data_IF_192066193618
#
_entry.id   IF_192066193618
#
_cell.length_a   1.000
_cell.length_b   1.000
_cell.length_c   1.000
_cell.angle_alpha   90.00
_cell.angle_beta   90.00
_cell.angle_gamma   90.00
#
_symmetry.space_group_name_H-M   'P 1'
#
loop_
_entity.id
_entity.type
_entity.pdbx_description
1 polymer ?
#
# COMPACT_ATOMS: atom_id res chain seq x y z
N UNK A 1 15.84 4.33 13.01
CA UNK A 1 14.83 4.36 13.15
C UNK A 1 13.62 4.27 12.30
N UNK A 2 12.58 3.68 12.89
CA UNK A 2 12.06 3.42 10.97
C UNK A 2 10.72 4.05 11.12
N UNK A 3 10.12 4.77 10.14
CA UNK A 3 9.05 5.51 9.85
C UNK A 3 7.84 5.27 10.46
N UNK A 4 7.47 4.34 11.17
CA UNK A 4 6.29 4.15 12.33
C UNK A 4 6.94 5.31 13.64
N UNK A 5 7.95 4.81 13.76
CA UNK A 5 8.77 5.46 15.25
C UNK A 5 8.71 7.18 15.01
N UNK A 6 9.18 7.61 13.16
CA UNK A 6 9.23 8.95 13.24
C UNK A 6 8.01 9.51 12.95
N UNK A 7 6.49 8.67 12.71
CA UNK A 7 5.47 9.44 12.12
C UNK A 7 4.47 9.52 14.17
N UNK A 8 4.96 8.39 14.94
CA UNK A 8 4.66 8.63 16.29
C UNK A 8 5.72 10.00 16.96
N UNK A 9 6.96 10.37 16.52
CA UNK A 9 7.31 11.44 17.37
C UNK A 9 6.61 12.61 16.48
N UNK A 10 6.73 12.58 15.03
CA UNK A 10 5.64 13.90 14.42
C UNK A 10 4.59 13.89 15.16
N UNK A 11 3.29 13.09 15.58
CA UNK A 11 2.27 13.30 16.00
C UNK A 11 2.29 13.88 17.56
N UNK A 12 3.30 13.86 18.26
CA UNK A 12 3.19 13.82 19.89
C UNK A 12 3.89 15.26 19.78
N UNK A 13 4.92 16.03 18.82
CA UNK A 13 5.80 17.31 18.31
C UNK A 13 4.62 17.94 17.66
N UNK A 14 3.97 17.36 17.22
CA UNK A 14 2.88 18.59 16.81
C UNK A 14 1.63 18.62 17.29
N UNK A 15 1.23 17.96 18.47
CA UNK A 15 -0.19 18.25 19.07
C UNK A 15 -1.40 17.28 18.39
N UNK A 16 -0.97 16.63 17.25
CA UNK A 16 -2.36 16.13 17.16
C UNK A 16 -2.44 14.68 17.21
N UNK A 17 -3.99 14.51 16.70
CA UNK A 17 -4.85 12.91 17.30
C UNK A 17 -3.79 11.82 16.32
N UNK A 18 -3.62 10.72 17.83
CA UNK A 18 -2.56 9.36 17.27
C UNK A 18 -3.77 8.66 16.00
N UNK A 19 -3.38 8.89 14.74
CA UNK A 19 -4.43 7.82 13.69
C UNK A 19 -3.81 7.17 12.95
N UNK A 20 -4.19 6.38 12.38
CA UNK A 20 -3.87 5.10 11.78
C UNK A 20 -3.02 5.67 10.68
N UNK A 21 -3.58 7.49 9.41
CA UNK A 21 -3.50 7.22 8.50
C UNK A 21 -2.50 8.53 8.52
N UNK A 22 -1.46 9.04 9.47
CA UNK A 22 -0.57 9.10 9.05
C UNK A 22 0.73 8.52 9.05
N UNK A 23 1.19 9.50 7.76
CA UNK A 23 2.50 8.29 7.30
C UNK A 23 3.66 9.86 6.95
N UNK A 24 4.44 9.49 6.28
CA UNK A 24 5.81 9.98 5.72
C UNK A 24 5.47 9.99 4.30
N UNK A 25 5.48 10.77 3.52
CA UNK A 25 5.91 11.02 1.92
C UNK A 25 7.24 11.50 1.56
N UNK A 26 7.47 10.47 0.48
CA UNK A 26 8.63 10.65 -0.54
C UNK A 26 8.11 11.69 -1.59
N UNK A 27 8.60 12.49 -0.97
CA UNK A 27 7.91 13.22 -2.57
C UNK A 27 9.20 13.94 -3.25
N UNK A 28 9.29 13.39 -4.27
CA UNK A 28 10.36 13.38 -6.09
C UNK A 28 9.76 14.05 -7.44
N UNK A 29 10.12 15.65 -6.98
CA UNK A 29 9.19 16.75 -7.86
C UNK A 29 9.85 16.40 -9.49
N UNK A 30 11.18 16.39 -9.59
CA UNK A 30 11.89 15.85 -10.92
C UNK A 30 11.43 15.04 -11.46
N UNK A 31 10.68 13.81 -10.90
CA UNK A 31 10.32 12.63 -11.49
C UNK A 31 8.70 12.62 -11.56
N UNK A 32 8.17 13.19 -10.95
CA UNK A 32 6.71 13.60 -10.81
C UNK A 32 6.32 12.69 -10.08
N UNK A 33 6.67 11.58 -8.82
CA UNK A 33 6.33 10.98 -8.13
C UNK A 33 6.34 11.08 -6.89
N UNK A 34 5.45 10.27 -6.31
CA UNK A 34 5.42 10.14 -4.78
C UNK A 34 4.91 8.90 -4.30
N UNK A 35 5.64 9.19 -3.07
CA UNK A 35 5.24 7.60 -2.15
C UNK A 35 4.96 7.75 -0.81
N UNK A 36 3.60 7.17 -0.18
CA UNK A 36 4.29 6.96 1.80
C UNK A 36 5.03 5.33 1.92
N UNK A 37 6.04 6.00 2.97
CA UNK A 37 6.45 4.90 3.60
C UNK A 37 5.97 3.98 4.45
N UNK A 38 6.23 2.75 4.17
CA UNK A 38 5.41 1.25 5.07
C UNK A 38 6.07 1.60 6.39
N UNK A 39 5.53 2.00 7.40
CA UNK A 39 6.11 1.92 8.86
C UNK A 39 7.35 1.02 9.30
N UNK A 40 7.16 -0.20 8.79
CA UNK A 40 8.80 -0.52 8.71
C UNK A 40 9.86 -0.13 8.40
N UNK A 41 10.03 0.50 7.08
CA UNK A 41 11.18 0.64 6.36
C UNK A 41 11.85 1.85 7.23
N UNK A 42 13.09 1.66 7.04
CA UNK A 42 14.19 2.24 7.89
C UNK A 42 14.36 3.58 6.83
N UNK A 43 14.10 4.92 7.49
CA UNK A 43 14.02 6.60 6.80
C UNK A 43 15.09 6.78 6.18
N UNK A 44 16.00 6.67 6.72
CA UNK A 44 17.62 7.28 6.60
C UNK A 44 17.97 5.93 5.34
N UNK A 45 17.71 4.85 5.97
CA UNK A 45 18.19 4.46 4.30
C UNK A 45 17.72 4.19 2.97
N UNK A 46 16.59 4.86 3.00
CA UNK A 46 15.71 5.23 2.18
C UNK A 46 16.04 6.68 0.82
N UNK A 47 16.47 7.43 2.26
CA UNK A 47 16.81 8.90 2.35
C UNK A 47 18.44 9.18 1.81
N UNK A 48 18.95 8.30 1.97
CA UNK A 48 20.42 8.14 1.17
C UNK A 48 20.54 8.10 -0.17
N UNK A 49 19.19 7.47 -0.79
CA UNK A 49 19.58 7.34 -2.13
C UNK A 49 18.99 8.63 -2.82
N UNK A 50 19.05 9.33 -2.51
CA UNK A 50 18.82 11.19 -3.32
C UNK A 50 19.90 11.55 -3.51
N UNK A 51 21.42 11.29 -3.65
CA UNK A 51 22.05 11.94 -3.36
C UNK A 51 22.51 13.65 -2.59
N UNK A 52 23.63 14.18 -3.75
CA UNK A 52 23.37 15.64 -2.73
C UNK A 52 22.43 16.67 -3.63
N UNK A 53 22.54 16.75 -4.39
CA UNK A 53 21.93 18.05 -5.42
C UNK A 53 20.74 17.08 -5.52
N UNK A 54 19.63 17.04 -4.81
CA UNK A 54 18.05 16.84 -5.41
C UNK A 54 17.14 18.28 -5.11
N UNK A 55 16.02 18.23 -5.27
CA UNK A 55 14.94 18.82 -4.73
C UNK A 55 13.80 18.07 -4.17
N UNK A 56 14.40 16.55 -3.73
CA UNK A 56 13.15 16.09 -3.06
C UNK A 56 12.86 16.42 -1.30
N UNK A 57 11.64 15.82 -0.89
CA UNK A 57 10.77 16.30 0.14
C UNK A 57 9.98 15.12 0.65
N UNK A 58 10.03 15.33 2.20
CA UNK A 58 9.50 14.24 3.14
C UNK A 58 8.70 15.16 3.51
N UNK A 59 7.20 14.77 3.40
CA UNK A 59 5.92 15.38 3.81
C UNK A 59 5.33 14.37 5.27
N UNK A 60 4.89 15.41 6.00
CA UNK A 60 4.16 14.74 7.11
C UNK A 60 2.88 14.80 7.39
N UNK A 61 1.82 13.83 6.74
CA UNK A 61 0.49 14.07 6.11
C UNK A 61 0.07 12.77 6.45
N UNK A 62 -1.82 12.70 6.95
CA UNK A 62 -2.81 11.90 6.51
C UNK A 62 -2.91 11.32 5.30
N UNK A 63 -2.44 9.73 5.13
CA UNK A 63 -3.16 9.49 4.04
C UNK A 63 -4.52 8.39 4.02
N UNK A 64 -5.09 8.00 3.32
CA UNK A 64 -6.43 7.66 4.08
C UNK A 64 -6.14 6.35 3.00
N UNK A 65 -5.61 6.11 2.06
CA UNK A 65 -5.79 5.06 1.23
C UNK A 65 -4.53 4.03 2.39
N UNK A 66 -3.59 4.30 2.82
CA UNK A 66 -2.59 3.79 3.76
C UNK A 66 -2.92 1.79 4.03
N UNK A 67 -3.81 2.30 4.91
CA UNK A 67 -4.50 0.86 5.58
C UNK A 67 -6.04 0.64 5.00
N UNK A 68 -6.81 1.15 3.85
CA UNK A 68 -7.35 0.77 3.26
C UNK A 68 -7.65 -0.56 2.97
N UNK A 69 -6.29 -1.12 3.01
CA UNK A 69 -6.53 -2.61 3.28
C UNK A 69 -7.21 -3.51 3.88
N UNK A 70 -7.33 -2.88 5.41
CA UNK A 70 -7.44 -3.72 6.45
C UNK A 70 -8.82 -2.97 7.21
N UNK A 71 -9.39 -1.89 6.64
CA UNK A 71 -10.47 -1.25 6.72
C UNK A 71 -11.39 -2.14 5.40
N UNK A 72 -10.68 -2.12 4.63
CA UNK A 72 -12.00 -2.59 3.59
C UNK A 72 -11.49 -3.81 3.13
N UNK A 73 -11.39 -5.02 3.41
CA UNK A 73 -10.15 -6.11 2.84
C UNK A 73 -11.13 -6.95 1.61
N UNK A 74 -12.60 -6.50 1.56
CA UNK A 74 -13.38 -6.98 0.48
C UNK A 74 -13.29 -6.71 -0.87
N UNK A 75 -12.69 -5.44 -0.62
CA UNK A 75 -12.36 -4.71 -2.17
C UNK A 75 -10.73 -4.90 -2.72
N UNK A 76 -10.04 -5.39 -1.76
CA UNK A 76 -8.52 -6.21 -2.21
C UNK A 76 -8.18 -7.44 -2.27
N UNK A 77 -9.10 -8.21 -1.12
CA UNK A 77 -8.56 -9.67 -1.05
C UNK A 77 -9.22 -10.48 -2.08
N UNK A 78 -10.06 -10.31 -2.79
CA UNK A 78 -11.33 -10.89 -3.70
C UNK A 78 -10.26 -11.65 -5.24
N UNK A 79 -10.21 -12.79 -5.01
CA UNK A 79 -9.77 -13.30 -6.56
C UNK A 79 -10.82 -13.33 -7.39
N UNK A 80 -10.51 -12.38 -8.70
CA UNK A 80 -11.68 -12.52 -9.54
C UNK A 80 -12.25 -14.23 -10.13
N UNK A 81 -11.71 -15.09 -9.02
CA UNK A 81 -11.61 -16.67 -10.21
C UNK A 81 -11.80 -17.25 -8.39
N UNK A 82 -12.34 -16.71 -7.34
CA UNK A 82 -12.76 -17.33 -6.08
C UNK A 82 -13.41 -16.65 -5.40
N UNK A 83 -14.80 -17.34 -5.44
CA UNK A 83 -15.89 -16.90 -4.45
C UNK A 83 -15.63 -17.18 -2.99
N UNK A 84 -15.81 -15.79 -1.92
CA UNK A 84 -15.51 -16.34 -0.80
C UNK A 84 -16.96 -15.50 0.05
N UNK A 85 -17.47 -16.44 1.26
CA UNK A 85 -18.96 -15.74 1.01
C UNK A 85 -18.61 -15.10 2.03
N UNK A 86 -17.95 -14.47 2.86
CA UNK A 86 -17.67 -13.35 3.72
C UNK A 86 -17.51 -12.23 3.16
N UNK A 87 -16.76 -12.41 1.95
CA UNK A 87 -16.71 -11.33 1.07
C UNK A 87 -17.37 -10.87 0.21
N UNK A 88 -18.52 -11.71 -0.34
CA UNK A 88 -19.47 -12.07 -1.10
C UNK A 88 -20.95 -11.51 0.09
N UNK A 89 -20.97 -11.74 1.11
CA UNK A 89 -22.10 -11.26 1.80
C UNK A 89 -21.65 -9.83 2.07
N UNK A 90 -20.11 -9.58 2.98
CA UNK A 90 -20.02 -8.03 2.45
C UNK A 90 -20.61 -7.06 1.03
N UNK A 91 -20.50 -7.63 0.44
CA UNK A 91 -20.54 -6.88 -0.97
C UNK A 91 -22.27 -6.74 -1.06
N UNK A 92 -22.88 -7.91 -0.90
CA UNK A 92 -24.08 -7.88 -1.19
C UNK A 92 -25.17 -6.80 0.22
N UNK A 93 -24.28 -6.24 0.98
CA UNK A 93 -25.08 -5.22 2.10
C UNK A 93 -26.25 -5.93 2.60
N UNK A 94 -26.27 -7.23 2.59
CA UNK A 94 -27.44 -7.85 3.67
C UNK A 94 -27.72 -7.52 4.89
N UNK A 95 -28.56 -7.89 5.79
CA UNK A 95 -28.29 -7.36 7.10
C UNK A 95 -27.21 -8.84 8.04
N UNK A 96 -26.94 -9.57 7.86
CA UNK A 96 -26.00 -10.25 8.22
C UNK A 96 -24.21 -9.20 8.12
N UNK A 97 -24.20 -8.93 6.73
CA UNK A 97 -23.31 -8.40 6.55
C UNK A 97 -23.03 -6.97 7.65
N UNK A 98 -24.18 -5.96 7.81
CA UNK A 98 -24.66 -4.97 8.51
C UNK A 98 -24.18 -5.63 10.43
N UNK A 99 -25.07 -6.32 10.53
CA UNK A 99 -24.39 -6.94 12.13
C UNK A 99 -22.96 -7.43 12.26
N UNK A 100 -22.72 -8.23 11.10
CA UNK A 100 -21.18 -8.78 11.47
C UNK A 100 -20.14 -8.46 10.86
N UNK A 101 -20.09 -7.02 10.57
CA UNK A 101 -18.63 -6.98 9.60
C UNK A 101 -17.64 -6.97 9.79
N UNK A 102 -17.46 -6.38 10.87
CA UNK A 102 -16.32 -6.73 11.55
C UNK A 102 -15.72 -7.54 11.76
N UNK A 103 -16.07 -8.84 12.28
CA UNK A 103 -16.01 -10.44 12.49
C UNK A 103 -15.53 -10.87 11.10
N UNK A 104 -16.66 -10.60 9.81
CA UNK A 104 -16.32 -10.66 8.37
C UNK A 104 -14.96 -10.38 8.26
N UNK A 105 -14.85 -9.33 7.88
CA UNK A 105 -13.91 -8.84 7.91
C UNK A 105 -12.23 -9.43 8.52
N UNK A 106 -12.22 -9.40 9.66
CA UNK A 106 -11.55 -10.07 10.71
C UNK A 106 -10.61 -11.41 10.24
N UNK A 107 -12.30 -12.15 9.72
CA UNK A 107 -11.92 -13.38 9.22
C UNK A 107 -11.37 -13.08 7.80
N UNK A 108 -11.48 -12.66 7.22
CA UNK A 108 -11.38 -12.45 5.92
C UNK A 108 -9.73 -11.88 5.83
N UNK A 109 -9.13 -11.12 7.27
CA UNK A 109 -8.08 -10.94 6.96
C UNK A 109 -7.00 -11.82 7.39
N UNK A 110 -7.10 -12.77 8.33
CA UNK A 110 -6.76 -13.61 8.51
C UNK A 110 -6.85 -15.27 7.89
N UNK A 111 -8.03 -15.71 7.42
CA UNK A 111 -7.79 -16.91 5.92
C UNK A 111 -6.90 -16.16 5.09
N UNK A 112 -6.55 -15.11 5.09
CA UNK A 112 -5.41 -14.26 3.21
C UNK A 112 -3.97 -14.30 4.30
N UNK A 113 -3.78 -13.91 5.60
CA UNK A 113 -2.51 -13.56 6.27
C UNK A 113 -1.91 -14.29 7.12
N UNK A 114 -2.72 -15.37 7.44
CA UNK A 114 -2.66 -16.29 8.43
C UNK A 114 -3.08 -17.50 7.64
N UNK A 115 -2.84 -18.65 7.29
CA UNK A 115 -3.48 -19.28 6.67
C UNK A 115 -2.87 -20.86 7.74
N UNK A 116 -3.34 -21.56 7.85
CA UNK A 116 -3.42 -22.38 9.14
C UNK A 116 -2.14 -23.49 8.81
N UNK A 117 -1.11 -23.19 9.50
CA UNK A 117 0.32 -23.87 9.94
C UNK A 117 0.39 -25.64 9.82
N UNK A 118 -0.69 -26.01 9.47
CA UNK A 118 -1.14 -27.36 9.98
C UNK A 118 -1.29 -28.58 8.89
N UNK A 119 -0.47 -28.11 7.89
CA UNK A 119 0.31 -29.36 6.76
C UNK A 119 1.47 -29.42 6.94
N UNK A 120 2.74 -29.89 7.73
CA UNK A 120 4.02 -30.12 7.66
C UNK A 120 4.41 -30.20 6.28
N UNK A 121 4.62 -29.43 5.91
CA UNK A 121 5.46 -28.68 4.46
C UNK A 121 6.12 -27.95 5.09
N UNK A 122 7.55 -27.82 4.72
CA UNK A 122 8.76 -27.46 4.63
C UNK A 122 9.09 -26.20 3.83
N UNK A 123 8.87 -25.12 4.74
CA UNK A 123 9.75 -24.45 4.58
C UNK A 123 9.78 -22.99 3.72
N UNK A 124 8.73 -22.91 3.16
CA UNK A 124 8.37 -21.35 2.51
C UNK A 124 7.09 -20.69 2.68
N UNK A 125 7.76 -19.68 3.07
CA UNK A 125 7.32 -18.24 3.35
C UNK A 125 6.48 -17.83 2.44
N UNK A 126 5.64 -18.04 1.15
CA UNK A 126 5.37 -17.91 -0.01
C UNK A 126 4.29 -17.07 0.39
N UNK A 127 4.40 -15.81 0.50
CA UNK A 127 3.47 -14.38 -0.06
C UNK A 127 2.23 -14.91 -0.21
N UNK A 128 1.24 -14.94 -0.02
CA UNK A 128 0.14 -15.41 -0.70
C UNK A 128 -0.44 -13.91 -1.11
N UNK A 129 -0.92 -13.61 -2.39
CA UNK A 129 -0.80 -12.61 -3.12
C UNK A 129 -2.48 -12.71 -4.14
N UNK A 130 -3.26 -11.82 -3.84
CA UNK A 130 -4.41 -11.40 -4.86
C UNK A 130 -4.22 -11.67 -6.27
N UNK A 131 -5.52 -12.36 -7.21
CA UNK A 131 -5.09 -12.57 -8.20
C UNK A 131 -5.74 -11.50 -8.88
N UNK A 132 -5.52 -10.72 -9.07
CA UNK A 132 -5.71 -8.90 -9.67
C UNK A 132 -5.21 -9.32 -11.34
N UNK A 133 -6.26 -9.00 -12.07
CA UNK A 133 -6.19 -9.13 -13.36
C UNK A 133 -6.80 -7.83 -14.36
N UNK A 134 -6.52 -7.09 -15.51
CA UNK A 134 -7.21 -5.90 -15.49
C UNK A 134 -6.30 -5.45 -16.65
N UNK A 135 -6.85 -4.57 -16.83
CA UNK A 135 -6.04 -3.65 -18.33
C UNK A 135 -5.52 -2.25 -17.47
N UNK A 136 -4.10 -1.83 -17.81
CA UNK A 136 -3.95 -1.15 -17.77
C UNK A 136 -3.18 -0.55 -18.61
N UNK A 137 -2.94 1.27 -18.83
CA UNK A 137 -1.79 1.74 -19.92
C UNK A 137 -0.50 1.56 -19.65
N UNK A 138 0.32 0.92 -20.36
CA UNK A 138 1.93 1.05 -20.11
C UNK A 138 2.09 2.13 -20.76
N UNK A 139 3.25 2.81 -20.34
CA UNK A 139 3.96 3.88 -21.22
C UNK A 139 5.03 3.19 -21.81
N UNK A 140 5.11 3.82 -23.32
CA UNK A 140 6.24 3.24 -24.19
C UNK A 140 7.52 3.93 -23.83
N UNK A 141 8.35 3.36 -23.98
CA UNK A 141 9.94 4.10 -23.11
C UNK A 141 10.20 4.98 -24.04
N UNK A 142 10.70 6.19 -23.31
CA UNK A 142 10.93 7.42 -23.60
C UNK A 142 9.84 7.85 -24.49
N UNK A 143 8.92 7.99 -24.97
CA UNK A 143 7.98 8.45 -26.15
C UNK A 143 6.57 8.87 -24.57
N UNK A 144 6.11 10.05 -25.15
CA UNK A 144 4.11 10.25 -24.46
C UNK A 144 3.36 9.30 -25.08
N UNK A 145 3.78 8.13 -25.19
CA UNK A 145 2.17 7.32 -25.88
C UNK A 145 2.66 5.58 -24.89
N UNK A 146 0.89 5.95 -24.58
CA UNK A 146 0.57 4.94 -23.88
C UNK A 146 -0.36 4.01 -24.80
N UNK A 147 0.13 2.52 -24.13
CA UNK A 147 -0.33 1.45 -24.79
C UNK A 147 -0.91 0.94 -23.65
N UNK A 148 -2.57 0.62 -24.22
CA UNK A 148 -3.61 -0.72 -23.35
C UNK A 148 -3.06 -2.21 -23.03
N UNK A 149 -2.65 -2.65 -22.49
CA UNK A 149 -2.71 -4.26 -21.94
C UNK A 149 -3.86 -4.79 -20.73
N UNK A 150 -3.16 -6.13 -21.21
CA UNK A 150 -4.34 -6.92 -20.07
C UNK A 150 -2.84 -7.18 -19.13
N UNK A 151 -2.77 -7.05 -17.77
CA UNK A 151 -1.61 -7.22 -16.94
C UNK A 151 -2.81 -8.55 -16.17
N UNK A 152 -1.76 -8.92 -15.26
CA UNK A 152 -2.02 -10.26 -14.53
C UNK A 152 -1.12 -10.05 -13.48
N UNK A 153 -1.58 -10.10 -11.43
CA UNK A 153 -0.12 -10.07 -11.03
C UNK A 153 -0.33 -11.33 -10.27
N UNK A 154 1.15 -11.68 -10.02
CA UNK A 154 1.39 -12.93 -9.38
C UNK A 154 2.38 -12.34 -8.09
N UNK A 155 2.83 -13.69 -7.33
CA UNK A 155 3.71 -13.70 -6.25
C UNK A 155 5.36 -13.01 -6.84
N UNK A 156 5.56 -13.84 -8.02
CA UNK A 156 6.97 -13.23 -8.68
C UNK A 156 6.97 -11.69 -9.43
N UNK A 157 5.91 -11.25 -9.60
CA UNK A 157 5.98 -10.46 -10.08
C UNK A 157 4.82 -9.48 -10.76
N UNK A 158 4.42 -8.78 -11.59
CA UNK A 158 3.71 -7.55 -12.88
C UNK A 158 3.94 -8.52 -13.63
N UNK A 159 2.75 -8.78 -14.72
CA UNK A 159 3.11 -9.51 -16.24
C UNK A 159 1.90 -8.95 -16.67
N UNK A 160 2.28 -9.07 -18.32
CA UNK A 160 0.85 -8.28 -19.20
C UNK A 160 1.13 -9.14 -20.72
N UNK A 161 -0.05 -9.38 -21.33
CA UNK A 161 0.20 -9.77 -22.83
C UNK A 161 -0.10 -8.87 -23.92
N UNK A 162 0.71 -8.67 -25.19
CA UNK A 162 0.70 -7.87 -25.89
C UNK A 162 -0.76 -8.00 -26.95
N UNK A 163 -1.25 -9.03 -26.75
CA UNK A 163 -2.38 -9.67 -27.19
C UNK A 163 -3.95 -10.02 -26.51
N UNK A 164 -4.01 -9.08 -25.91
CA UNK A 164 -5.37 -8.91 -25.12
C UNK A 164 -4.76 -9.94 -24.08
N UNK A 165 -6.24 -10.66 -23.27
CA UNK A 165 -5.83 -11.77 -22.47
C UNK A 165 -5.20 -12.55 -22.42
N UNK A 166 -4.48 -13.71 -21.46
CA UNK A 166 -3.50 -14.67 -22.23
C UNK A 166 -4.65 -15.73 -22.24
N UNK A 167 -4.15 -16.41 -22.66
CA UNK A 167 -4.34 -18.30 -23.41
C UNK A 167 -3.64 -19.05 -22.83
N UNK A 168 -2.35 -19.00 -22.64
CA UNK A 168 -1.31 -19.79 -21.94
C UNK A 168 -0.33 -18.89 -20.77
N UNK A 169 0.24 -19.03 -19.67
CA UNK A 169 1.35 -18.62 -18.79
C UNK A 169 2.42 -18.37 -19.92
N UNK A 170 2.83 -18.77 -21.41
CA UNK A 170 3.95 -18.60 -21.96
C UNK A 170 3.54 -16.99 -22.89
N UNK A 171 2.04 -16.87 -23.15
CA UNK A 171 1.93 -15.45 -23.43
C UNK A 171 2.27 -14.05 -22.33
N UNK A 172 2.38 -14.43 -21.42
CA UNK A 172 3.19 -13.44 -20.09
C UNK A 172 4.27 -12.97 -20.19
N UNK A 173 4.56 -11.80 -20.00
CA UNK A 173 5.82 -10.97 -20.58
C UNK A 173 5.86 -10.56 -18.94
N UNK A 174 6.96 -10.87 -18.43
CA UNK A 174 7.27 -10.20 -17.24
C UNK A 174 7.47 -8.05 -17.53
N UNK A 175 6.77 -7.57 -16.65
CA UNK A 175 7.17 -6.35 -16.64
C UNK A 175 8.21 -6.12 -15.58
N UNK A 176 7.93 -6.72 -14.40
CA UNK A 176 9.11 -6.54 -12.93
C UNK A 176 8.61 -7.98 -12.09
N UNK A 177 9.79 -7.90 -11.67
CA UNK A 177 9.81 -8.03 -9.88
C UNK A 177 9.61 -6.89 -8.70
N UNK A 178 9.20 -7.50 -7.82
CA UNK A 178 9.11 -6.58 -6.37
C UNK A 178 10.41 -6.37 -5.16
N UNK A 179 11.18 -7.27 -5.28
CA UNK A 179 12.23 -7.03 -4.57
C UNK A 179 12.69 -6.00 -4.62
N UNK A 180 13.70 -5.55 -5.73
CA UNK A 180 14.45 -4.14 -5.20
C UNK A 180 13.56 -3.35 -5.54
N UNK A 181 12.74 -3.30 -6.17
CA UNK A 181 11.62 -1.98 -6.47
C UNK A 181 10.44 -1.35 -5.30
N UNK A 182 9.82 -0.21 -5.55
CA UNK A 182 9.30 0.35 -4.99
C UNK A 182 8.24 1.39 -5.85
N UNK A 183 7.36 1.21 -5.18
CA UNK A 183 5.82 1.70 -5.72
C UNK A 183 5.75 3.36 -5.04
N UNK A 184 4.97 3.90 -6.47
CA UNK A 184 5.07 5.22 -6.72
C UNK A 184 3.45 5.94 -7.40
N UNK A 185 2.65 6.82 -6.75
CA UNK A 185 1.85 7.64 -7.29
C UNK A 185 2.84 8.62 -8.13
N UNK A 186 1.77 7.98 -9.39
CA UNK A 186 2.31 9.84 -10.61
C UNK A 186 1.19 11.18 -10.31
N UNK A 187 1.97 12.39 -9.98
CA UNK A 187 1.36 13.81 -10.38
C UNK A 187 0.98 14.50 -11.83
N UNK A 188 0.47 14.97 -12.10
CA UNK A 188 0.55 16.03 -13.37
C UNK A 188 0.85 14.72 -14.36
N UNK A 189 0.96 14.01 -14.16
CA UNK A 189 0.92 13.23 -15.69
C UNK A 189 0.32 13.31 -16.66
N UNK A 190 -1.26 13.82 -16.95
CA UNK A 190 -2.05 14.36 -18.25
C UNK A 190 -1.05 15.24 -18.93
N UNK A 191 -0.67 16.13 -17.94
CA UNK A 191 0.22 17.08 -18.36
C UNK A 191 1.45 17.02 -19.22
N UNK A 192 2.36 16.30 -18.22
CA UNK A 192 4.03 16.23 -18.17
C UNK A 192 3.85 15.05 -19.30
N UNK A 193 3.46 13.88 -19.24
CA UNK A 193 3.76 12.37 -20.18
C UNK A 193 2.41 11.95 -21.13
N UNK A 194 1.68 12.99 -21.13
CA UNK A 194 0.19 12.77 -21.96
C UNK A 194 -0.45 11.42 -21.50
N UNK A 195 -0.45 11.19 -19.71
CA UNK A 195 -1.31 10.03 -19.69
C UNK A 195 -2.54 10.13 -19.93
N UNK A 196 -3.55 9.21 -20.22
CA UNK A 196 -4.66 9.26 -20.54
C UNK A 196 -5.51 9.46 -19.09
N UNK A 197 -5.34 9.66 -18.06
CA UNK A 197 -5.95 10.13 -17.09
C UNK A 197 -5.07 10.84 -15.80
N UNK A 198 -5.10 10.61 -14.64
CA UNK A 198 -4.17 11.26 -13.34
C UNK A 198 -4.12 9.75 -12.68
N UNK A 199 -4.81 8.56 -13.35
CA UNK A 199 -4.57 7.56 -12.29
C UNK A 199 -3.47 6.88 -12.63
N UNK A 200 -1.98 7.60 -12.09
CA UNK A 200 -0.65 7.00 -12.47
C UNK A 200 -0.45 6.20 -11.09
N UNK A 201 0.73 5.18 -11.47
CA UNK A 201 1.41 4.66 -11.04
C UNK A 201 3.31 4.25 -11.74
N UNK A 202 3.79 4.36 -10.64
CA UNK A 202 5.17 3.86 -11.51
C UNK A 202 6.18 2.80 -10.25
N UNK A 203 6.81 2.41 -10.91
CA UNK A 203 7.71 1.37 -10.51
C UNK A 203 9.61 1.50 -11.14
N UNK A 204 10.05 1.87 -9.80
CA UNK A 204 11.53 2.01 -9.81
C UNK A 204 12.11 1.49 -8.67
N UNK A 205 13.69 0.93 -8.91
CA UNK A 205 14.55 0.80 -7.62
C UNK A 205 14.63 2.58 -7.35
N UNK A 206 15.04 2.20 -6.04
CA UNK A 206 14.91 3.15 -5.25
C UNK A 206 16.39 4.18 -5.36
N UNK A 207 17.47 3.66 -5.99
CA UNK A 207 18.15 4.30 -6.22
C UNK A 207 18.66 5.45 -7.75
N UNK A 208 17.50 4.90 -8.96
CA UNK A 208 17.29 5.46 -9.51
C UNK A 208 16.16 7.14 -8.94
N UNK A 209 17.03 8.13 -8.90
CA UNK A 209 16.96 9.53 -8.74
C UNK A 209 16.90 10.20 -10.25
N UNK A 210 17.24 10.23 -11.15
CA UNK A 210 16.95 11.10 -11.99
C UNK A 210 16.07 10.11 -13.38
N UNK A 211 15.39 11.17 -14.49
CA UNK A 211 14.70 10.43 -15.48
C UNK A 211 15.42 9.25 -16.27
N UNK A 212 14.79 8.37 -16.10
CA UNK A 212 15.83 7.10 -16.84
C UNK A 212 14.19 6.07 -17.65
N UNK A 213 14.28 6.58 -18.64
CA UNK A 213 13.20 5.99 -19.76
C UNK A 213 12.87 4.30 -19.44
N UNK A 214 14.12 4.19 -19.49
CA UNK A 214 14.41 2.41 -19.27
C UNK A 214 13.92 1.65 -18.32
N UNK A 215 14.66 2.24 -17.19
CA UNK A 215 14.55 1.89 -15.41
C UNK A 215 13.57 2.31 -15.04
N UNK A 216 13.03 3.49 -15.40
CA UNK A 216 11.20 3.35 -14.84
C UNK A 216 9.79 2.69 -15.64
N UNK A 217 9.50 1.80 -14.92
CA UNK A 217 8.24 1.50 -15.41
C UNK A 217 6.68 2.86 -15.03
N UNK A 218 6.28 3.12 -16.21
CA UNK A 218 4.95 3.91 -16.13
C UNK A 218 3.62 3.56 -16.90
N UNK A 219 2.80 3.20 -15.07
CA UNK A 219 1.04 2.53 -15.90
C UNK A 219 0.31 3.43 -15.37
N UNK A 220 -1.01 3.46 -16.18
CA UNK A 220 -1.86 4.49 -15.69
C UNK A 220 -3.11 3.39 -15.69
N UNK A 221 -3.82 3.44 -14.95
CA UNK A 221 -5.40 2.77 -14.26
C UNK A 221 -6.33 3.47 -14.93
N UNK A 222 -7.58 2.68 -14.66
CA UNK A 222 -8.68 3.54 -15.67
C UNK A 222 -9.69 3.88 -15.04
N UNK A 223 -9.09 3.49 -13.60
CA UNK A 223 -10.32 4.42 -12.18
C UNK A 223 -9.42 4.74 -11.24
N UNK A 224 -10.14 5.35 -10.32
CA UNK A 224 -9.16 5.69 -8.83
C UNK A 224 -9.20 4.23 -7.99
N UNK A 225 -10.07 3.37 -8.37
CA UNK A 225 -10.75 2.05 -7.47
C UNK A 225 -10.02 1.08 -8.29
N UNK A 226 -9.05 1.20 -9.73
CA UNK A 226 -8.13 0.46 -9.89
C UNK A 226 -6.92 0.88 -9.82
N UNK A 227 -6.82 2.01 -9.24
CA UNK A 227 -5.35 2.27 -9.26
C UNK A 227 -5.00 1.65 -7.64
N UNK A 228 -5.95 2.01 -6.92
CA UNK A 228 -5.72 1.13 -5.11
C UNK A 228 -5.92 -0.28 -5.28
N UNK A 229 -6.58 -0.93 -6.04
CA UNK A 229 -6.01 -2.27 -6.13
C UNK A 229 -5.15 -2.86 -6.93
N UNK A 230 -4.60 -1.73 -7.68
CA UNK A 230 -3.17 -2.51 -8.04
C UNK A 230 -2.16 -2.32 -7.14
N UNK A 231 -2.21 -0.96 -6.54
CA UNK A 231 -1.06 -0.34 -5.41
C UNK A 231 -0.97 -1.78 -4.44
N UNK A 232 -2.57 -1.78 -3.90
CA UNK A 232 -2.51 -2.23 -2.35
C UNK A 232 -2.04 -3.52 -3.14
N UNK A 233 -2.89 -4.16 -4.26
CA UNK A 233 -2.47 -5.71 -4.63
C UNK A 233 -0.85 -6.16 -4.46
N UNK A 234 0.11 -5.07 -5.48
CA UNK A 234 1.55 -4.98 -5.49
C UNK A 234 2.36 -4.81 -3.95
N UNK A 235 1.86 -4.01 -3.41
CA UNK A 235 2.31 -3.95 -1.76
C UNK A 235 2.18 -4.97 -0.98
N UNK A 236 0.89 -5.97 -1.17
CA UNK A 236 0.86 -7.21 -0.78
C UNK A 236 1.54 -8.06 -1.31
N UNK A 237 2.11 -8.21 -2.49
CA UNK A 237 2.73 -9.18 -3.14
C UNK A 237 4.30 -8.50 -2.87
N UNK A 238 4.85 -7.50 -2.52
CA UNK A 238 6.06 -7.51 -1.94
C UNK A 238 6.22 -7.51 -0.65
N UNK A 239 5.64 -7.31 0.53
CA UNK A 239 5.76 -6.80 1.95
C UNK A 239 5.03 -7.75 2.82
N UNK A 240 3.80 -8.77 1.82
CA UNK A 240 2.78 -9.72 2.61
C UNK A 240 2.45 -9.59 4.19
N UNK A 241 2.76 -10.09 5.09
CA UNK A 241 2.30 -10.18 6.55
C UNK A 241 3.10 -9.35 7.40
N UNK A 242 3.91 -8.73 6.68
CA UNK A 242 4.55 -6.94 7.20
C UNK A 242 3.88 -6.06 7.04
N UNK A 243 2.71 -5.74 6.14
CA UNK A 243 1.93 -4.95 6.34
C UNK A 243 0.60 -5.08 7.46
N UNK A 244 0.72 -6.17 7.75
CA UNK A 244 -0.48 -6.49 8.42
C UNK A 244 -0.01 -6.39 9.88
N UNK A 245 1.02 -6.57 9.93
CA UNK A 245 2.46 -6.92 11.35
C UNK A 245 2.30 -5.00 11.81
N UNK A 246 2.62 -4.03 10.36
CA UNK A 246 2.38 -2.71 10.85
C UNK A 246 1.19 -2.45 11.37
N UNK A 247 0.36 -2.93 10.90
CA UNK A 247 -1.18 -1.90 11.22
C UNK A 247 -1.65 -2.98 12.68
N UNK A 248 -1.18 -3.57 12.89
CA UNK A 248 -1.44 -4.44 14.18
C UNK A 248 -0.52 -3.67 15.27
N UNK A 249 0.69 -3.55 15.34
CA UNK A 249 1.44 -2.40 15.61
C UNK A 249 1.14 -1.04 16.34
N UNK A 250 0.43 -0.65 14.83
CA UNK A 250 -0.06 0.94 15.06
C UNK A 250 -1.20 0.91 16.03
N UNK A 251 -2.31 -0.19 16.01
CA UNK A 251 -3.39 -0.09 17.06
C UNK A 251 -3.30 -0.36 18.52
N UNK A 252 -1.68 -1.42 18.64
CA UNK A 252 -1.41 -1.72 19.87
C UNK A 252 -0.84 -0.51 20.21
N UNK A 253 -0.21 0.27 19.85
CA UNK A 253 0.20 1.53 20.12
C UNK A 253 -0.85 2.64 20.72
N UNK A 254 -2.09 3.03 19.80
CA UNK A 254 -3.37 3.76 19.81
C UNK A 254 -3.99 3.59 21.28
N UNK A 255 -4.13 2.13 21.67
CA UNK A 255 -5.02 1.47 22.70
C UNK A 255 -3.79 1.66 24.04
N UNK A 256 -2.28 1.89 24.04
CA UNK A 256 -1.37 2.10 24.87
C UNK A 256 -1.83 3.17 25.34
N UNK A 257 -1.65 4.41 24.18
CA UNK A 257 -1.69 5.93 24.68
C UNK A 257 -3.04 6.55 24.71
N UNK A 258 -4.46 5.73 24.32
CA UNK A 258 -5.16 5.89 24.92
C UNK A 258 -5.44 5.46 26.79
N UNK A 259 -4.95 4.35 27.01
CA UNK A 259 -4.33 4.33 28.64
C UNK A 259 -3.88 5.08 29.63
N UNK A 260 -2.73 5.60 28.59
CA UNK A 260 -2.16 6.82 29.31
C UNK A 260 -2.85 8.04 29.43
N UNK A 261 -3.07 8.57 28.38
CA UNK A 261 -4.64 9.96 28.66
C UNK A 261 -5.29 9.66 29.83
N UNK A 262 -6.15 8.64 30.22
CA UNK A 262 -6.81 7.92 31.20
C UNK A 262 -6.47 8.33 32.60
N UNK A 263 -4.81 7.51 32.74
CA UNK A 263 -4.34 7.57 34.13
C UNK A 263 -3.99 9.40 34.73
N UNK A 264 -3.13 9.83 33.52
CA UNK A 264 -2.97 11.27 33.74
C UNK A 264 -4.07 11.98 34.26
N UNK A 265 -5.72 11.99 33.81
CA UNK A 265 -6.60 12.67 34.02
C UNK A 265 -6.91 12.36 35.42
N UNK A 266 -6.60 11.32 36.20
CA UNK A 266 -7.26 10.65 37.53
C UNK A 266 -6.33 11.32 38.45
N UNK A 267 -4.80 11.92 38.08
CA UNK A 267 -4.00 12.78 39.15
C UNK A 267 -4.53 14.42 39.47
N UNK A 268 -5.63 14.41 39.41
CA UNK A 268 -5.77 16.23 39.61
C UNK A 268 -7.05 16.50 41.26
N UNK A 269 -6.47 15.41 41.98
CA UNK A 269 -7.69 15.92 43.04
C UNK A 269 -7.45 16.73 43.95
N UNK A 270 -7.66 17.59 44.30
CA UNK A 270 -7.72 18.71 45.61
C UNK A 270 -6.38 18.57 46.58
N UNK A 271 -5.43 19.47 47.08
CA UNK A 271 -4.90 19.77 48.07
C UNK A 271 -5.84 20.78 48.41
N UNK A 272 -6.76 20.79 49.44
CA UNK A 272 -7.57 21.93 50.25
C UNK A 272 -6.56 22.21 51.42
N UNK A 273 -6.37 23.42 51.28
CA UNK A 273 -5.79 24.13 52.14
C UNK A 273 -6.90 24.68 53.34
N UNK A 274 -6.65 23.94 54.61
CA UNK A 274 -7.19 24.29 56.04
C UNK A 274 -6.52 25.02 56.85
N UNK A 275 -6.53 26.26 57.16
CA UNK A 275 -5.83 26.96 58.49
C UNK A 275 -5.11 26.50 59.28
#
# INVERSE_FOLDING_TARGET
>A
MTVGMVCQQMTRKNHVPFCTNYCIIEHLPQLYLERFYEDHESLVENVIYWGHDHSNRLYFVQQSDKYDLFVQPEKYLISISQSNENADTLKSGSLRAKLNADQLRADLIASFFMPNQSNNSSGSSSVRVPEIEGNLFLRSEGKKVWKKYFFTLRSSGLYYCLKGKPKSTKDLICLTTFELVCLYYGFGWKKKFKAPNEYGFAIKHPQIQVKSPKKIKYLCAESLDDLKLWMTGIRIAKYGRQLLENYERFRLNLDDNLSSDRSDNFGGGTQTEEK
#
